data_IF_018637465784
#
_entry.id   IF_018637465784
#
_cell.length_a   1.000
_cell.length_b   1.000
_cell.length_c   1.000
_cell.angle_alpha   90.00
_cell.angle_beta   90.00
_cell.angle_gamma   90.00
#
_symmetry.space_group_name_H-M   'P 1'
#
loop_
_entity.id
_entity.type
_entity.pdbx_description
1 polymer ?
2 non-polymer ?
3 water ?
#
# COMPACT_ATOMS: atom_id res chain seq x y z
N UNK A 2 7.78 -15.38 -15.45
CA UNK A 2 8.44 -14.09 -15.26
C UNK A 2 8.68 -13.41 -16.63
N UNK A 3 8.41 -14.15 -17.70
CA UNK A 3 8.45 -13.56 -19.04
C UNK A 3 7.13 -12.85 -19.35
N UNK A 4 6.00 -13.46 -19.00
CA UNK A 4 4.70 -12.87 -19.28
C UNK A 4 4.33 -11.86 -18.21
N UNK A 5 3.89 -10.68 -18.64
CA UNK A 5 3.51 -9.62 -17.71
C UNK A 5 2.09 -9.88 -17.25
N UNK A 6 1.85 -9.73 -15.95
CA UNK A 6 0.50 -9.80 -15.40
C UNK A 6 -0.14 -8.42 -15.33
N UNK A 7 0.62 -7.42 -14.93
CA UNK A 7 0.07 -6.08 -14.91
C UNK A 7 1.08 -5.13 -14.29
N UNK A 8 0.59 -3.93 -14.02
CA UNK A 8 1.39 -2.87 -13.49
C UNK A 8 0.70 -2.28 -12.29
N UNK A 9 1.51 -1.62 -11.47
CA UNK A 9 1.04 -0.84 -10.34
C UNK A 9 1.74 0.50 -10.40
N UNK A 10 0.96 1.58 -10.33
CA UNK A 10 1.49 2.92 -10.37
C UNK A 10 1.25 3.57 -9.03
N UNK A 11 2.26 4.24 -8.52
CA UNK A 11 2.19 4.96 -7.25
C UNK A 11 2.44 6.43 -7.51
N UNK A 12 1.49 7.27 -7.09
CA UNK A 12 1.43 8.66 -7.49
C UNK A 12 1.34 9.52 -6.24
N UNK A 13 1.88 10.72 -6.38
CA UNK A 13 1.53 11.85 -5.53
C UNK A 13 0.63 12.73 -6.40
N UNK A 14 -0.60 12.99 -5.95
CA UNK A 14 -1.58 13.72 -6.75
C UNK A 14 -2.16 14.85 -5.92
N UNK A 15 -2.16 16.06 -6.52
CA UNK A 15 -2.83 17.21 -5.93
C UNK A 15 -4.28 17.21 -6.38
N UNK A 16 -5.21 17.24 -5.43
CA UNK A 16 -6.63 17.37 -5.73
C UNK A 16 -7.21 18.35 -4.74
N UNK A 17 -7.97 19.31 -5.22
CA UNK A 17 -8.51 20.37 -4.38
C UNK A 17 -7.41 21.00 -3.53
N UNK A 18 -6.22 21.10 -4.11
CA UNK A 18 -5.07 21.80 -3.55
C UNK A 18 -4.49 21.08 -2.36
N UNK A 19 -4.84 19.83 -2.13
CA UNK A 19 -4.24 19.02 -1.10
C UNK A 19 -3.54 17.85 -1.75
N UNK A 20 -2.49 17.35 -1.12
CA UNK A 20 -1.68 16.28 -1.70
C UNK A 20 -2.10 14.92 -1.13
N UNK A 21 -2.34 13.98 -2.03
CA UNK A 21 -2.69 12.62 -1.68
C UNK A 21 -1.71 11.63 -2.32
N UNK A 22 -1.63 10.45 -1.72
CA UNK A 22 -0.96 9.31 -2.32
C UNK A 22 -2.02 8.41 -2.92
N UNK A 23 -1.83 8.02 -4.18
CA UNK A 23 -2.74 7.11 -4.85
C UNK A 23 -1.96 6.00 -5.53
N UNK A 24 -2.51 4.79 -5.46
CA UNK A 24 -1.94 3.61 -6.10
C UNK A 24 -3.01 3.06 -7.05
N UNK A 25 -2.59 2.70 -8.24
CA UNK A 25 -3.50 2.21 -9.27
C UNK A 25 -2.93 0.92 -9.82
N UNK A 26 -3.78 -0.09 -9.96
CA UNK A 26 -3.38 -1.31 -10.66
C UNK A 26 -3.87 -1.20 -12.10
N UNK A 27 -3.12 -1.79 -13.01
CA UNK A 27 -3.50 -1.86 -14.41
C UNK A 27 -3.21 -3.26 -14.88
N UNK A 28 -4.25 -3.97 -15.28
CA UNK A 28 -4.09 -5.33 -15.79
C UNK A 28 -3.49 -5.26 -17.19
N UNK A 29 -2.50 -6.12 -17.44
CA UNK A 29 -1.81 -6.05 -18.71
C UNK A 29 -2.71 -6.40 -19.89
N UNK A 30 -3.46 -7.50 -19.76
CA UNK A 30 -4.16 -8.05 -20.93
C UNK A 30 -5.42 -7.27 -21.24
N UNK A 31 -6.11 -6.81 -20.21
CA UNK A 31 -7.37 -6.11 -20.40
C UNK A 31 -7.23 -4.60 -20.29
N UNK A 32 -6.09 -4.12 -19.79
CA UNK A 32 -5.86 -2.70 -19.48
C UNK A 32 -6.78 -2.18 -18.39
N UNK A 33 -7.54 -3.05 -17.75
CA UNK A 33 -8.46 -2.58 -16.72
C UNK A 33 -7.71 -2.01 -15.54
N UNK A 34 -8.23 -0.91 -14.99
CA UNK A 34 -7.58 -0.18 -13.93
C UNK A 34 -8.45 -0.20 -12.69
N UNK A 35 -7.80 -0.23 -11.53
CA UNK A 35 -8.47 -0.14 -10.25
C UNK A 35 -7.69 0.79 -9.32
N UNK A 36 -8.43 1.57 -8.54
CA UNK A 36 -7.85 2.38 -7.49
C UNK A 36 -7.64 1.50 -6.26
N UNK A 37 -6.39 1.43 -5.79
CA UNK A 37 -6.07 0.59 -4.66
C UNK A 37 -5.87 1.37 -3.38
N UNK A 38 -5.54 2.63 -3.49
CA UNK A 38 -5.21 3.44 -2.34
C UNK A 38 -5.42 4.89 -2.74
N UNK A 39 -5.96 5.70 -1.82
CA UNK A 39 -6.04 7.14 -2.02
C UNK A 39 -6.17 7.71 -0.63
N UNK A 40 -5.08 8.24 -0.11
CA UNK A 40 -5.03 8.68 1.27
C UNK A 40 -4.29 9.99 1.37
N UNK A 41 -4.67 10.76 2.37
CA UNK A 41 -3.98 11.98 2.69
C UNK A 41 -4.83 12.87 3.55
N UNK A 42 -4.48 14.13 3.60
CA UNK A 42 -3.34 14.73 2.92
C UNK A 42 -1.99 14.19 3.42
N UNK A 43 -0.97 14.22 2.58
CA UNK A 43 0.35 13.68 2.90
C UNK A 43 1.36 14.80 2.73
N UNK A 44 2.52 14.72 3.39
CA UNK A 44 3.55 15.73 3.16
C UNK A 44 4.12 15.58 1.76
N UNK A 45 4.55 16.69 1.14
CA UNK A 45 5.18 16.58 -0.18
C UNK A 45 6.49 15.84 -0.09
N UNK A 46 6.85 15.09 -1.11
CA UNK A 46 8.10 14.33 -1.07
C UNK A 46 9.27 15.28 -1.05
N UNK A 47 10.33 14.83 -0.39
CA UNK A 47 11.58 15.56 -0.45
C UNK A 47 12.28 15.39 -1.77
N UNK A 48 13.13 16.34 -2.08
CA UNK A 48 13.88 16.27 -3.32
C UNK A 48 14.88 15.12 -3.38
N UNK A 49 14.97 14.31 -2.34
CA UNK A 49 15.89 13.19 -2.26
C UNK A 49 15.08 11.89 -2.18
N UNK A 50 15.81 10.78 -2.12
CA UNK A 50 15.19 9.48 -2.17
C UNK A 50 14.58 9.08 -0.84
N UNK A 51 13.39 8.48 -0.91
CA UNK A 51 12.79 7.91 0.27
C UNK A 51 13.60 6.76 0.81
N UNK A 52 13.43 6.49 2.11
CA UNK A 52 14.21 5.46 2.80
C UNK A 52 13.30 4.26 3.08
N UNK A 53 13.65 3.10 2.54
CA UNK A 53 12.81 1.92 2.62
C UNK A 53 13.67 0.70 2.84
N UNK A 54 13.13 -0.27 3.57
CA UNK A 54 13.88 -1.48 3.84
C UNK A 54 12.93 -2.63 4.09
N UNK A 55 13.41 -3.82 3.75
CA UNK A 55 12.69 -5.04 4.06
C UNK A 55 12.96 -5.40 5.51
N UNK A 56 11.92 -5.73 6.24
CA UNK A 56 11.96 -6.09 7.65
C UNK A 56 11.52 -7.53 7.78
N UNK A 57 11.87 -8.14 8.91
CA UNK A 57 11.54 -9.53 9.18
C UNK A 57 10.02 -9.70 9.39
N UNK A 58 9.58 -10.95 9.47
CA UNK A 58 8.17 -11.24 9.64
C UNK A 58 7.87 -11.81 11.02
N UNK A 59 8.57 -11.32 12.03
CA UNK A 59 8.33 -11.75 13.39
C UNK A 59 7.04 -11.20 13.97
N UNK A 60 6.87 -11.35 15.29
CA UNK A 60 5.61 -10.93 15.95
C UNK A 60 5.15 -9.50 15.66
N UNK A 61 6.04 -8.52 15.62
CA UNK A 61 5.60 -7.16 15.32
C UNK A 61 4.92 -7.11 13.95
N UNK A 62 5.53 -7.75 12.97
CA UNK A 62 4.96 -7.76 11.62
C UNK A 62 3.67 -8.56 11.54
N UNK A 63 3.61 -9.70 12.21
CA UNK A 63 2.36 -10.45 12.27
C UNK A 63 1.25 -9.58 12.84
N UNK A 64 1.58 -8.75 13.83
CA UNK A 64 0.58 -7.90 14.48
C UNK A 64 0.09 -6.80 13.54
N UNK A 65 0.96 -6.28 12.68
CA UNK A 65 0.52 -5.36 11.63
C UNK A 65 -0.50 -6.04 10.72
N UNK A 66 -0.30 -7.33 10.41
CA UNK A 66 -1.25 -8.04 9.58
C UNK A 66 -2.58 -8.18 10.29
N UNK A 67 -2.55 -8.50 11.59
CA UNK A 67 -3.78 -8.58 12.36
C UNK A 67 -4.51 -7.25 12.36
N UNK A 68 -3.77 -6.16 12.51
CA UNK A 68 -4.35 -4.84 12.46
C UNK A 68 -5.02 -4.62 11.14
N UNK A 69 -4.32 -4.95 10.06
CA UNK A 69 -4.85 -4.71 8.72
C UNK A 69 -6.18 -5.45 8.52
N UNK A 70 -6.22 -6.72 8.94
CA UNK A 70 -7.45 -7.50 8.80
C UNK A 70 -8.55 -6.92 9.68
N UNK A 71 -8.23 -6.57 10.93
CA UNK A 71 -9.25 -5.98 11.78
C UNK A 71 -9.82 -4.71 11.16
N UNK A 72 -8.96 -3.89 10.57
CA UNK A 72 -9.45 -2.64 9.96
C UNK A 72 -10.23 -2.93 8.69
N UNK A 73 -9.80 -3.93 7.91
CA UNK A 73 -10.54 -4.26 6.69
C UNK A 73 -11.90 -4.86 7.03
N UNK A 74 -12.00 -5.57 8.15
CA UNK A 74 -13.30 -6.09 8.53
C UNK A 74 -14.29 -4.97 8.89
N UNK A 75 -13.79 -3.82 9.37
CA UNK A 75 -14.67 -2.67 9.60
C UNK A 75 -15.15 -2.03 8.30
N UNK A 76 -14.46 -2.27 7.21
CA UNK A 76 -14.86 -1.75 5.90
C UNK A 76 -15.80 -2.72 5.17
N UNK A 77 -15.46 -4.00 5.17
CA UNK A 77 -16.35 -5.01 4.63
C UNK A 77 -16.25 -5.23 3.15
N UNK A 78 -15.25 -4.66 2.47
CA UNK A 78 -15.17 -4.85 1.03
C UNK A 78 -15.05 -6.33 0.68
N UNK A 79 -14.42 -7.13 1.55
CA UNK A 79 -14.18 -8.53 1.29
C UNK A 79 -14.92 -9.43 2.29
N UNK A 80 -16.03 -8.96 2.84
CA UNK A 80 -16.71 -9.80 3.79
C UNK A 80 -15.99 -9.84 5.14
N UNK A 81 -16.28 -10.87 5.92
CA UNK A 81 -15.60 -11.06 7.18
C UNK A 81 -14.39 -11.95 6.91
N UNK A 82 -13.21 -11.43 7.21
CA UNK A 82 -11.96 -12.13 6.96
C UNK A 82 -11.36 -12.64 8.28
N UNK A 83 -10.61 -13.74 8.19
CA UNK A 83 -9.90 -14.31 9.32
C UNK A 83 -8.41 -14.23 9.05
N UNK A 84 -7.69 -13.51 9.91
CA UNK A 84 -6.26 -13.34 9.71
C UNK A 84 -5.56 -14.68 9.77
N UNK A 85 -4.67 -14.95 8.80
CA UNK A 85 -3.84 -16.15 8.83
C UNK A 85 -2.40 -15.80 9.19
N UNK A 86 -1.72 -15.05 8.33
CA UNK A 86 -0.32 -14.74 8.60
C UNK A 86 0.18 -13.72 7.58
N UNK A 87 1.26 -13.04 7.95
CA UNK A 87 1.98 -12.18 7.03
C UNK A 87 3.14 -12.97 6.48
N UNK A 88 3.39 -12.87 5.18
CA UNK A 88 4.52 -13.54 4.52
C UNK A 88 5.56 -12.52 4.05
N UNK A 89 6.75 -13.01 3.73
CA UNK A 89 7.76 -12.17 3.13
C UNK A 89 7.40 -11.84 1.67
N UNK A 90 7.83 -10.68 1.14
CA UNK A 90 8.59 -9.63 1.80
C UNK A 90 7.69 -8.58 2.42
N UNK A 91 8.08 -8.06 3.58
CA UNK A 91 7.45 -6.92 4.23
C UNK A 91 8.39 -5.73 4.12
N UNK A 92 7.85 -4.58 3.74
CA UNK A 92 8.63 -3.37 3.56
C UNK A 92 8.22 -2.31 4.56
N UNK A 93 9.22 -1.58 5.07
CA UNK A 93 9.03 -0.45 5.95
C UNK A 93 9.63 0.77 5.29
N UNK A 94 8.86 1.84 5.18
CA UNK A 94 9.32 3.13 4.70
C UNK A 94 9.31 4.11 5.88
N UNK A 95 10.37 4.89 6.01
CA UNK A 95 10.43 5.92 7.04
C UNK A 95 10.19 7.26 6.35
N UNK A 96 9.20 8.00 6.84
CA UNK A 96 8.89 9.33 6.35
C UNK A 96 9.43 10.33 7.35
N UNK A 97 10.34 11.20 6.89
CA UNK A 97 10.98 12.18 7.75
C UNK A 97 10.26 13.52 7.67
N UNK A 98 10.36 14.29 8.74
CA UNK A 98 9.82 15.64 8.75
C UNK A 98 10.63 16.49 7.78
N UNK A 99 9.92 17.32 7.02
CA UNK A 99 10.53 18.31 6.12
C UNK A 99 11.98 18.69 6.47
X LIG B 1 -1.39 23.20 -5.78
X LIG B 1 -2.07 23.90 -4.98
X LIG B 1 -1.77 22.39 -6.66
X LIG B 1 0.13 23.37 -5.68
X LIG B 1 0.50 23.53 -6.56
X LIG B 1 0.52 22.56 -5.31
X LIG B 1 0.34 24.12 -5.10
X LIG C 1 5.68 7.15 -4.74
X LIG C 1 5.76 6.05 -4.14
X LIG C 1 4.68 7.89 -4.92
X LIG C 1 6.94 7.70 -5.34
X LIG C 1 7.64 7.01 -5.30
X LIG C 1 7.23 8.47 -4.83
X LIG C 1 6.79 7.94 -6.26
#
# INVERSE_FOLDING_TARGET
MFREIKGYEYQLYVYASDKLFRADISEDYKTRGRKLLRFNGPVPPPGGSGGEWEIIDIGPFTQNLGKFAVDEENKIGQYGRLTFNKVIRPCMKKTIYENE
ACY C O OXT CH3 H1 H2 H3
ACY C O OXT CH3 H1 H2 H3
#
